data_IF_028602340268
#
_entry.id   IF_028602340268
#
_cell.length_a   1.000
_cell.length_b   1.000
_cell.length_c   1.000
_cell.angle_alpha   90.00
_cell.angle_beta   90.00
_cell.angle_gamma   90.00
#
_symmetry.space_group_name_H-M   'P 1'
#
loop_
_entity.id
_entity.type
_entity.pdbx_description
1 polymer ?
#
# COMPACT_ATOMS: atom_id res chain seq x y z
N UNK A 1 43.07 13.32 -42.85
CA UNK A 1 41.65 12.49 -43.14
C UNK A 1 41.98 11.49 -42.39
N UNK A 2 40.56 10.69 -41.57
CA UNK A 2 39.39 11.48 -41.83
C UNK A 2 38.61 10.11 -40.47
N UNK A 3 38.23 10.88 -39.43
CA UNK A 3 36.83 10.46 -39.19
C UNK A 3 36.30 9.36 -39.06
N UNK A 4 35.50 8.66 -37.80
CA UNK A 4 34.54 9.31 -37.02
C UNK A 4 34.30 8.73 -35.44
N UNK A 5 33.97 9.57 -35.08
CA UNK A 5 32.75 9.55 -33.52
C UNK A 5 32.12 8.08 -33.64
N UNK A 6 32.12 7.09 -32.14
CA UNK A 6 31.04 6.75 -31.87
C UNK A 6 30.83 6.99 -30.90
N UNK A 7 30.69 8.26 -30.12
CA UNK A 7 29.21 8.82 -29.12
C UNK A 7 28.43 7.44 -28.30
N UNK A 8 29.23 6.82 -27.33
CA UNK A 8 28.55 5.52 -26.63
C UNK A 8 27.59 6.16 -26.08
N UNK A 9 26.04 6.56 -26.44
CA UNK A 9 25.09 7.47 -25.55
C UNK A 9 24.31 6.19 -24.64
N UNK A 10 24.94 4.38 -24.34
CA UNK A 10 24.52 4.13 -23.76
C UNK A 10 25.14 3.43 -22.75
N UNK A 11 26.04 3.72 -22.46
CA UNK A 11 27.03 3.80 -20.60
C UNK A 11 25.93 4.16 -19.39
N UNK A 12 24.91 5.25 -20.14
CA UNK A 12 24.19 5.69 -18.75
C UNK A 12 23.18 4.77 -17.97
N UNK A 13 22.39 4.14 -19.15
CA UNK A 13 21.56 3.17 -18.28
C UNK A 13 22.17 1.94 -17.65
N UNK A 14 23.08 1.54 -18.25
CA UNK A 14 23.99 0.29 -16.97
C UNK A 14 24.84 1.18 -15.81
N UNK A 15 24.96 1.95 -15.81
CA UNK A 15 25.83 2.96 -14.92
C UNK A 15 24.87 3.63 -13.82
N UNK A 16 24.17 4.09 -14.40
CA UNK A 16 22.87 4.49 -13.43
C UNK A 16 21.49 3.27 -12.80
N UNK A 17 21.20 2.47 -13.47
CA UNK A 17 19.76 1.64 -13.26
C UNK A 17 20.61 0.37 -13.60
N UNK A 18 21.46 -0.04 -13.86
CA UNK A 18 22.32 -1.14 -13.91
C UNK A 18 21.73 -2.01 -14.77
N UNK A 19 20.55 -1.88 -15.27
CA UNK A 19 20.23 -2.47 -16.42
C UNK A 19 21.19 -2.98 -17.66
N UNK A 20 21.21 -4.63 -17.88
CA UNK A 20 21.85 -4.62 -19.10
C UNK A 20 20.87 -5.22 -20.65
N UNK A 21 21.56 -4.78 -21.43
CA UNK A 21 20.75 -5.08 -22.74
C UNK A 21 19.91 -6.40 -23.02
N UNK A 22 20.25 -7.15 -22.92
CA UNK A 22 19.71 -8.21 -22.94
C UNK A 22 18.23 -8.44 -21.96
N UNK A 23 18.11 -7.86 -20.80
CA UNK A 23 17.18 -7.29 -19.92
C UNK A 23 16.56 -6.16 -19.96
N UNK A 24 16.61 -5.01 -21.29
CA UNK A 24 16.19 -3.68 -21.24
C UNK A 24 14.31 -3.85 -21.23
N UNK A 25 14.44 -4.56 -22.44
CA UNK A 25 12.49 -4.82 -22.95
C UNK A 25 12.15 -5.59 -21.63
N UNK A 26 12.56 -6.44 -20.87
CA UNK A 26 11.92 -7.26 -19.96
C UNK A 26 11.61 -6.05 -18.86
N UNK A 27 12.25 -5.15 -18.85
CA UNK A 27 12.11 -4.41 -17.27
C UNK A 27 11.63 -3.21 -17.87
N UNK A 28 11.41 -3.04 -19.20
CA UNK A 28 10.36 -1.72 -19.77
C UNK A 28 9.08 -2.26 -19.77
N UNK A 29 8.51 -3.50 -20.02
CA UNK A 29 7.59 -4.26 -20.27
C UNK A 29 7.11 -4.14 -18.42
N UNK A 30 7.97 -5.03 -17.74
CA UNK A 30 7.71 -4.94 -16.28
C UNK A 30 7.32 -3.20 -15.30
N UNK A 31 7.67 -2.71 -15.51
CA UNK A 31 7.60 -1.53 -15.48
C UNK A 31 6.37 -0.64 -15.97
N UNK A 32 6.07 -1.07 -17.03
CA UNK A 32 4.65 -0.34 -17.61
C UNK A 32 3.47 -1.18 -17.52
N UNK A 33 3.88 -2.60 -16.59
CA UNK A 33 2.79 -3.30 -16.34
C UNK A 33 2.60 -2.84 -14.88
N UNK A 34 3.79 -2.71 -14.28
CA UNK A 34 3.25 -2.13 -13.10
C UNK A 34 2.57 -0.93 -13.00
N UNK A 35 3.02 -0.08 -13.53
CA UNK A 35 2.71 1.27 -14.18
C UNK A 35 0.97 1.14 -14.22
N UNK A 36 0.71 0.51 -15.20
CA UNK A 36 -1.15 0.19 -15.47
C UNK A 36 -1.81 -0.46 -14.05
N UNK A 37 -1.23 -1.73 -13.43
CA UNK A 37 -1.54 -2.24 -12.44
C UNK A 37 -1.83 -1.20 -11.58
N UNK A 38 -0.91 -0.73 -10.83
CA UNK A 38 -1.16 0.71 -10.02
C UNK A 38 -1.84 1.59 -10.44
N UNK A 39 -1.78 2.30 -11.43
CA UNK A 39 -3.16 3.00 -12.40
C UNK A 39 -4.11 2.74 -12.47
N UNK A 40 -4.98 1.46 -12.64
CA UNK A 40 -5.63 0.82 -12.41
C UNK A 40 -6.57 0.89 -10.79
N UNK A 41 -5.60 0.70 -10.29
CA UNK A 41 -6.35 0.60 -9.06
C UNK A 41 -6.47 2.00 -8.40
N UNK A 42 -5.77 2.97 -8.45
CA UNK A 42 -5.31 4.24 -8.17
C UNK A 42 -6.44 4.98 -8.66
N UNK A 43 -7.25 5.36 -9.40
CA UNK A 43 -8.31 5.13 -10.55
C UNK A 43 -9.77 4.88 -9.81
N UNK A 44 -10.01 3.93 -9.44
CA UNK A 44 -11.43 2.98 -8.77
C UNK A 44 -11.25 3.43 -6.91
N UNK A 45 -9.92 3.38 -6.43
CA UNK A 45 -9.74 4.09 -4.74
C UNK A 45 -10.55 5.07 -4.72
N UNK A 46 -10.22 5.63 -4.92
CA UNK A 46 -11.20 7.62 -4.81
C UNK A 46 -12.77 6.85 -4.62
N UNK A 47 -13.21 6.35 -6.13
CA UNK A 47 -14.57 5.75 -5.65
C UNK A 47 -14.85 4.63 -4.74
N UNK A 48 -13.93 3.93 -4.63
CA UNK A 48 -14.02 3.09 -3.16
C UNK A 48 -14.42 3.86 -1.67
N UNK A 49 -13.66 5.21 -1.85
CA UNK A 49 -13.41 5.73 -0.31
C UNK A 49 -14.93 6.58 -0.39
N UNK A 50 -15.45 7.08 -1.83
CA UNK A 50 -17.15 7.75 -1.31
C UNK A 50 -17.65 6.93 -1.71
N UNK A 51 -17.93 5.36 -1.81
CA UNK A 51 -18.61 4.72 -1.45
C UNK A 51 -18.96 4.55 -0.08
N UNK A 52 -17.88 4.38 0.65
CA UNK A 52 -17.59 3.77 1.75
C UNK A 52 -18.46 5.42 2.76
N UNK A 53 -17.91 6.70 2.46
CA UNK A 53 -18.49 7.82 3.04
C UNK A 53 -20.45 8.01 2.16
N UNK A 54 -21.11 7.23 0.76
CA UNK A 54 -21.99 7.57 0.41
C UNK A 54 -22.98 6.60 0.87
N UNK A 55 -22.55 5.64 1.71
CA UNK A 55 -23.02 4.41 2.54
C UNK A 55 -23.57 4.98 3.99
N UNK A 56 -22.96 5.95 4.33
CA UNK A 56 -22.94 6.69 5.79
C UNK A 56 -21.95 6.09 6.57
N UNK A 57 -21.03 7.12 6.99
CA UNK A 57 -20.20 6.90 7.93
C UNK A 57 -20.10 6.40 8.78
N UNK A 58 -21.20 6.28 9.83
CA UNK A 58 -21.70 5.01 10.75
C UNK A 58 -21.51 3.40 10.54
N UNK A 59 -21.56 3.04 9.00
CA UNK A 59 -21.03 1.65 8.23
C UNK A 59 -20.23 1.51 8.47
N UNK A 60 -19.07 2.61 7.93
CA UNK A 60 -17.73 2.03 7.99
C UNK A 60 -16.85 0.91 9.02
N UNK A 61 -17.38 0.88 9.88
CA UNK A 61 -16.91 -0.04 11.33
C UNK A 61 -17.31 -1.56 10.28
N UNK A 62 -18.82 -1.71 10.18
CA UNK A 62 -19.02 -3.16 9.26
C UNK A 62 -18.34 -3.12 7.82
N UNK A 63 -18.09 -1.94 7.04
CA UNK A 63 -17.19 -2.29 5.72
C UNK A 63 -15.70 -2.95 6.25
N UNK A 64 -15.18 -2.46 7.56
CA UNK A 64 -13.94 -2.63 7.40
C UNK A 64 -14.06 -4.22 8.19
N UNK A 65 -14.79 -4.92 8.79
CA UNK A 65 -14.93 -6.27 9.42
C UNK A 65 -15.60 -6.99 8.17
N UNK A 66 -16.36 -6.69 7.07
CA UNK A 66 -16.32 -7.10 6.08
C UNK A 66 -15.23 -7.36 4.89
N UNK A 67 -14.34 -6.42 5.18
CA UNK A 67 -12.95 -6.01 4.00
C UNK A 67 -12.41 -7.37 4.91
N UNK A 68 -12.29 -7.42 6.45
CA UNK A 68 -10.94 -8.42 7.63
C UNK A 68 -11.64 -9.58 6.78
N UNK A 69 -12.73 -10.02 7.07
CA UNK A 69 -13.44 -11.53 6.74
C UNK A 69 -12.97 -11.84 5.43
N UNK A 70 -13.63 -11.28 4.50
CA UNK A 70 -13.59 -11.68 2.94
C UNK A 70 -11.69 -11.41 2.62
N UNK A 71 -11.10 -11.05 3.42
CA UNK A 71 -9.44 -11.13 2.97
C UNK A 71 -8.76 -12.44 3.18
N UNK A 72 -9.57 -12.47 4.63
CA UNK A 72 -9.14 -13.94 5.27
C UNK A 72 -8.77 -14.81 4.01
N UNK A 73 -10.28 -15.21 3.70
CA UNK A 73 -10.96 -15.91 2.94
C UNK A 73 -10.19 -15.41 1.46
N UNK A 74 -10.43 -14.25 0.80
CA UNK A 74 -9.44 -14.52 -0.01
C UNK A 74 -7.84 -14.65 -0.45
N UNK A 75 -7.02 -14.48 0.83
CA UNK A 75 -5.63 -14.60 0.65
C UNK A 75 -5.42 -16.43 0.71
N UNK A 76 -6.37 -17.18 1.82
CA UNK A 76 -5.92 -18.20 1.64
C UNK A 76 -6.88 -19.25 0.13
N UNK A 77 -7.94 -19.08 -0.49
CA UNK A 77 -8.12 -18.96 -1.49
C UNK A 77 -6.93 -18.96 -2.54
N UNK A 78 -6.04 -17.60 -2.87
CA UNK A 78 -5.49 -17.39 -3.47
C UNK A 78 -3.80 -18.30 -3.20
N UNK A 79 -3.77 -18.48 -1.96
CA UNK A 79 -2.35 -19.28 -1.61
C UNK A 79 -2.79 -20.54 -1.80
N UNK A 80 -4.35 -21.24 -1.61
CA UNK A 80 -4.19 -23.04 -2.17
C UNK A 80 -4.47 -22.51 -3.81
N UNK A 81 -4.72 -21.65 -5.02
CA UNK A 81 -4.84 -21.74 -6.18
C UNK A 81 -3.12 -21.79 -6.93
N UNK A 82 -2.64 -20.68 -6.12
CA UNK A 82 -1.14 -20.77 -6.47
C UNK A 82 -0.93 -21.54 -6.07
N UNK A 83 -0.83 -22.64 -5.20
CA UNK A 83 0.14 -24.03 -4.78
C UNK A 83 -0.27 -24.87 -6.21
N UNK A 84 -1.85 -25.06 -6.91
CA UNK A 84 -1.67 -25.76 -7.64
C UNK A 84 -1.68 -25.51 -9.30
N UNK A 85 -1.39 -24.37 -9.39
CA UNK A 85 -1.28 -23.98 -10.79
C UNK A 85 -0.13 -22.72 -10.99
N UNK A 86 0.81 -22.94 -12.31
CA UNK A 86 1.57 -21.98 -12.61
C UNK A 86 1.38 -20.52 -12.93
N UNK A 87 1.95 -20.04 -11.87
CA UNK A 87 1.26 -18.65 -11.67
C UNK A 87 1.17 -18.09 -12.93
N UNK A 88 1.95 -18.03 -13.92
CA UNK A 88 2.54 -17.52 -15.25
C UNK A 88 0.83 -18.14 -15.96
N UNK A 89 0.07 -19.06 -15.74
CA UNK A 89 -1.09 -18.94 -16.79
C UNK A 89 -1.86 -18.51 -16.40
N UNK A 90 -2.20 -18.87 -14.75
CA UNK A 90 -3.29 -18.14 -14.30
C UNK A 90 -3.25 -16.96 -13.73
N UNK A 91 -2.25 -16.38 -14.11
CA UNK A 91 -1.96 -14.43 -14.39
C UNK A 91 -3.58 -13.65 -15.28
N UNK A 92 -3.09 -14.02 -15.98
CA UNK A 92 -4.26 -13.06 -17.31
C UNK A 92 -5.34 -13.41 -16.95
N UNK A 93 -5.63 -14.47 -16.50
CA UNK A 93 -7.09 -15.18 -16.17
C UNK A 93 -7.62 -14.28 -14.94
N UNK A 94 -6.63 -13.94 -13.97
CA UNK A 94 -7.00 -13.31 -12.96
C UNK A 94 -7.54 -11.95 -13.36
N UNK A 95 -6.89 -11.31 -14.07
CA UNK A 95 -6.72 -9.72 -14.51
C UNK A 95 -8.21 -9.52 -15.44
N UNK A 96 -8.54 -11.07 -16.06
CA UNK A 96 -9.72 -10.49 -16.95
C UNK A 96 -11.08 -10.93 -16.30
N UNK A 97 -10.85 -11.35 -15.08
CA UNK A 97 -12.07 -12.03 -14.00
C UNK A 97 -11.84 -10.54 -13.43
N UNK A 98 -11.11 -9.74 -13.20
CA UNK A 98 -11.79 -8.28 -12.72
C UNK A 98 -12.02 -7.22 -13.13
N UNK A 99 -11.15 -7.25 -14.58
CA UNK A 99 -11.66 -6.51 -15.81
C UNK A 99 -13.53 -6.85 -15.89
N UNK A 100 -14.08 -8.04 -15.81
CA UNK A 100 -15.31 -8.28 -16.38
C UNK A 100 -16.22 -8.15 -14.45
N UNK A 101 -15.78 -8.00 -14.25
CA UNK A 101 -16.41 -7.60 -12.69
C UNK A 101 -16.68 -6.05 -12.45
N UNK A 102 -15.51 -5.47 -12.99
CA UNK A 102 -15.58 -3.57 -13.49
C UNK A 102 -16.35 -3.39 -14.34
N UNK A 103 -16.75 -4.48 -15.39
CA UNK A 103 -17.65 -3.70 -16.46
C UNK A 103 -19.01 -3.85 -16.01
N UNK A 104 -18.99 -5.09 -15.12
CA UNK A 104 -20.22 -5.66 -14.32
C UNK A 104 -20.90 -4.53 -13.54
N UNK A 105 -19.96 -4.33 -12.78
CA UNK A 105 -20.03 -2.53 -11.82
C UNK A 105 -20.19 -1.68 -12.39
N UNK A 106 -20.18 -1.54 -13.24
CA UNK A 106 -20.28 -0.33 -14.60
C UNK A 106 -21.41 -0.07 -14.57
N UNK A 107 -22.05 -1.60 -15.31
CA UNK A 107 -23.48 -1.49 -15.96
C UNK A 107 -24.51 -1.50 -14.68
N UNK A 108 -24.52 -2.03 -13.64
CA UNK A 108 -25.50 -1.78 -12.37
C UNK A 108 -25.37 -0.94 -12.11
N UNK A 109 -24.28 -0.23 -11.74
CA UNK A 109 -24.19 1.45 -11.43
C UNK A 109 -25.11 2.21 -11.89
N UNK A 110 -24.90 2.39 -13.18
CA UNK A 110 -25.28 2.53 -14.38
C UNK A 110 -27.01 2.43 -14.23
N UNK A 111 -27.33 1.35 -14.21
CA UNK A 111 -28.74 1.08 -14.11
C UNK A 111 -29.42 1.33 -12.57
N UNK A 112 -28.81 1.76 -11.56
CA UNK A 112 -29.18 1.96 -10.24
C UNK A 112 -29.11 3.49 -9.62
N UNK A 113 -28.90 4.05 -10.99
CA UNK A 113 -28.55 5.85 -10.57
C UNK A 113 -29.65 6.70 -9.85
N UNK A 114 -30.88 5.99 -9.25
CA UNK A 114 -31.69 6.24 -8.60
C UNK A 114 -31.22 6.62 -7.08
N UNK A 115 -30.76 6.25 -6.79
CA UNK A 115 -30.02 6.65 -5.11
C UNK A 115 -30.50 5.92 -4.23
N UNK A 116 -31.66 4.14 -4.73
CA UNK A 116 -31.96 3.78 -3.73
C UNK A 116 -31.38 3.15 -2.77
N UNK A 117 -31.78 2.08 -1.58
CA UNK A 117 -31.42 1.23 -0.90
C UNK A 117 -29.95 0.29 -1.89
N UNK A 118 -30.52 -0.44 -2.53
CA UNK A 118 -30.15 -1.24 -3.84
C UNK A 118 -28.46 -0.54 -4.41
N UNK A 119 -28.51 0.66 -4.19
CA UNK A 119 -27.45 1.70 -4.49
C UNK A 119 -26.41 1.53 -3.71
N UNK A 120 -26.95 1.97 -2.09
CA UNK A 120 -26.04 1.71 -1.05
C UNK A 120 -25.61 0.66 -0.86
N UNK A 121 -26.35 -0.51 -0.79
CA UNK A 121 -25.57 -1.80 -0.59
C UNK A 121 -24.71 -2.66 -1.97
N UNK A 122 -25.10 -2.22 -3.20
CA UNK A 122 -23.96 -1.87 -4.09
C UNK A 122 -22.97 -1.55 -3.99
N UNK A 123 -22.73 -0.16 -3.27
CA UNK A 123 -21.48 0.63 -3.09
C UNK A 123 -20.63 0.01 -1.71
N UNK A 124 -21.38 -0.60 -1.01
CA UNK A 124 -20.91 -1.20 0.12
C UNK A 124 -19.81 -2.57 -0.09
N UNK A 125 -20.69 -3.23 -1.13
CA UNK A 125 -20.35 -4.65 -1.89
C UNK A 125 -18.78 -4.46 -2.91
N UNK A 126 -19.42 -3.29 -3.42
CA UNK A 126 -17.90 -2.63 -4.32
C UNK A 126 -16.91 -2.13 -3.32
N UNK A 127 -16.98 -1.59 -2.42
CA UNK A 127 -16.07 -1.17 -1.41
C UNK A 127 -14.81 -2.59 -0.52
N UNK A 128 -15.68 -3.42 -0.54
CA UNK A 128 -15.07 -5.09 0.12
C UNK A 128 -14.30 -5.32 -1.44
N UNK A 129 -15.03 -5.51 -2.59
CA UNK A 129 -14.38 -5.82 -3.93
C UNK A 129 -13.03 -5.53 -4.07
N UNK A 130 -13.23 -4.01 -3.93
CA UNK A 130 -11.69 -3.42 -4.48
C UNK A 130 -10.49 -3.56 -3.55
N UNK A 131 -11.16 -3.70 -2.46
CA UNK A 131 -10.26 -4.10 -0.86
C UNK A 131 -9.31 -5.55 -1.84
N UNK A 132 -10.15 -6.50 -2.02
CA UNK A 132 -9.56 -7.52 -2.31
C UNK A 132 -9.05 -7.45 -3.91
N UNK A 133 -9.43 -6.61 -4.44
CA UNK A 133 -9.08 -6.38 -5.80
C UNK A 133 -7.46 -5.54 -5.55
N UNK A 134 -7.09 -4.85 -4.86
CA UNK A 134 -5.83 -4.43 -4.41
C UNK A 134 -4.95 -5.16 -4.05
N UNK A 135 -5.32 -6.05 -3.40
CA UNK A 135 -4.42 -7.01 -2.64
C UNK A 135 -3.72 -7.88 -3.46
N UNK A 136 -5.19 -8.58 -4.58
CA UNK A 136 -4.64 -9.55 -5.44
C UNK A 136 -3.47 -9.26 -6.54
N UNK A 137 -3.89 -8.30 -7.21
CA UNK A 137 -3.21 -7.47 -8.21
C UNK A 137 -1.77 -6.90 -8.21
N UNK A 138 -1.57 -6.49 -7.02
CA UNK A 138 -0.31 -6.84 -6.61
C UNK A 138 0.39 -7.93 -6.08
N UNK A 139 -0.24 -8.48 -5.43
CA UNK A 139 0.20 -9.65 -4.99
C UNK A 139 0.77 -10.71 -5.88
N UNK A 140 -0.32 -10.92 -7.12
CA UNK A 140 -0.07 -11.44 -8.08
C UNK A 140 0.90 -10.98 -9.05
N UNK A 141 1.13 -9.68 -9.43
CA UNK A 141 2.43 -8.80 -9.95
C UNK A 141 3.61 -9.06 -9.22
N UNK A 142 3.70 -8.98 -8.29
CA UNK A 142 5.08 -9.43 -7.35
C UNK A 142 5.39 -11.28 -7.34
N UNK A 143 4.76 -11.49 -7.73
CA UNK A 143 4.38 -13.01 -8.04
C UNK A 143 5.01 -13.68 -9.03
N UNK A 144 4.58 -12.81 -10.55
CA UNK A 144 5.10 -12.91 -11.55
C UNK A 144 6.58 -12.38 -11.75
N UNK A 145 7.10 -11.31 -11.05
CA UNK A 145 8.45 -10.88 -11.65
C UNK A 145 9.35 -11.98 -10.41
N UNK A 146 9.04 -12.83 -8.95
CA UNK A 146 9.81 -13.58 -8.58
C UNK A 146 9.99 -14.92 -9.43
N UNK A 147 9.13 -15.27 -10.37
CA UNK A 147 9.04 -16.14 -11.17
C UNK A 147 9.96 -15.69 -12.36
N UNK A 148 9.76 -14.34 -12.93
CA UNK A 148 10.50 -14.46 -13.89
C UNK A 148 12.53 -13.40 -13.96
N UNK A 149 12.58 -13.35 -12.52
CA UNK A 149 14.00 -12.28 -12.42
C UNK A 149 14.81 -13.56 -11.47
N UNK A 150 15.68 -13.47 -12.05
CA UNK A 150 16.75 -14.17 -10.53
C UNK A 150 16.99 -13.33 -9.29
N UNK A 151 17.55 -13.90 -8.47
CA UNK A 151 17.54 -13.06 -7.33
C UNK A 151 18.72 -12.10 -7.15
N UNK A 152 19.48 -12.01 -8.18
CA UNK A 152 20.81 -11.16 -8.13
C UNK A 152 20.49 -9.90 -9.37
N UNK A 153 19.70 -10.25 -10.05
CA UNK A 153 18.51 -9.36 -11.05
C UNK A 153 17.60 -8.63 -9.97
N UNK A 154 16.79 -9.42 -9.46
CA UNK A 154 15.93 -8.71 -8.27
C UNK A 154 16.70 -8.17 -7.53
N UNK A 155 17.97 -7.58 -6.81
CA UNK A 155 18.22 -7.13 -5.73
C UNK A 155 18.65 -5.30 -6.80
N UNK A 156 18.59 -5.70 -8.03
CA UNK A 156 19.30 -4.11 -8.87
C UNK A 156 17.96 -3.67 -9.88
N UNK A 157 16.89 -4.69 -9.94
CA UNK A 157 15.77 -3.60 -10.75
C UNK A 157 14.57 -3.73 -10.42
N UNK A 158 14.49 -4.23 -9.08
CA UNK A 158 12.88 -4.26 -8.76
C UNK A 158 13.09 -2.33 -7.48
N UNK A 159 13.96 -2.27 -7.38
CA UNK A 159 13.93 -0.45 -7.06
C UNK A 159 13.50 0.41 -8.26
N UNK A 160 13.81 0.04 -9.83
CA UNK A 160 13.30 0.80 -11.08
C UNK A 160 12.00 0.47 -11.42
N UNK A 161 11.68 -1.06 -11.22
CA UNK A 161 10.36 -1.33 -11.70
C UNK A 161 9.06 -0.85 -10.57
N UNK A 162 9.50 -0.59 -9.69
CA UNK A 162 8.75 -0.41 -8.30
C UNK A 162 8.13 1.16 -8.39
N UNK A 163 9.23 2.06 -9.10
CA UNK A 163 9.21 3.32 -9.48
C UNK A 163 7.88 3.57 -10.45
N UNK A 164 7.86 2.33 -11.31
CA UNK A 164 6.92 2.63 -12.82
C UNK A 164 5.05 2.06 -11.67
N UNK A 165 4.97 1.47 -10.51
CA UNK A 165 3.92 1.54 -9.50
C UNK A 165 3.90 3.05 -8.88
N UNK A 166 4.67 3.45 -8.74
CA UNK A 166 4.52 5.33 -7.82
C UNK A 166 4.10 6.04 -9.13
N UNK A 167 4.72 5.99 -10.09
CA UNK A 167 4.03 7.29 -11.21
C UNK A 167 2.88 6.62 -11.38
N UNK A 168 2.62 5.65 -11.73
CA UNK A 168 1.28 4.70 -12.05
C UNK A 168 -0.15 5.00 -11.20
N UNK A 169 0.34 5.24 -10.07
CA UNK A 169 -0.46 5.98 -8.95
C UNK A 169 -0.90 7.38 -8.66
N UNK A 170 0.04 8.02 -9.15
CA UNK A 170 0.25 9.45 -9.35
C UNK A 170 -1.00 9.43 -10.78
N UNK A 171 -0.53 8.85 -11.70
CA UNK A 171 -1.26 8.65 -13.05
C UNK A 171 -2.67 8.24 -12.53
N UNK A 172 -3.48 7.66 -12.41
CA UNK A 172 -4.36 7.18 -11.93
C UNK A 172 -5.03 8.20 -11.30
N UNK A 173 -4.49 8.90 -9.80
CA UNK A 173 -5.22 9.58 -9.23
C UNK A 173 -5.53 10.86 -10.40
N UNK A 174 -4.50 11.58 -11.00
CA UNK A 174 -5.34 13.10 -11.60
C UNK A 174 -5.77 12.45 -12.51
N UNK A 175 -5.70 11.29 -13.83
CA UNK A 175 -7.03 11.12 -14.11
C UNK A 175 -8.24 11.07 -13.80
N UNK A 176 -8.25 10.56 -12.39
CA UNK A 176 -9.84 10.46 -11.60
C UNK A 176 -9.93 11.98 -11.15
N UNK A 177 -9.10 12.80 -10.88
CA UNK A 177 -9.30 14.05 -10.26
C UNK A 177 -9.58 14.95 -11.43
N UNK A 178 -9.51 14.67 -12.70
CA UNK A 178 -9.21 15.91 -13.67
C UNK A 178 -10.87 15.12 -14.69
N UNK A 179 -11.29 13.72 -14.36
CA UNK A 179 -12.60 13.42 -15.29
C UNK A 179 -13.77 13.15 -14.42
N UNK A 180 -13.28 12.55 -13.52
CA UNK A 180 -14.49 12.45 -12.26
C UNK A 180 -15.81 13.28 -12.84
N UNK A 181 -15.48 15.08 -12.26
CA UNK A 181 -17.00 15.47 -12.42
C UNK A 181 -17.59 16.02 -13.95
N UNK A 182 -16.56 15.56 -15.08
CA UNK A 182 -16.52 15.73 -15.99
C UNK A 182 -18.11 14.18 -17.14
N UNK A 183 -17.46 13.35 -16.43
CA UNK A 183 -18.06 11.97 -16.91
C UNK A 183 -18.38 11.06 -15.82
N UNK A 184 -18.00 11.31 -14.36
CA UNK A 184 -18.99 10.44 -13.55
C UNK A 184 -18.42 9.33 -13.16
N UNK A 185 -18.42 9.66 -11.89
CA UNK A 185 -17.52 8.46 -11.24
C UNK A 185 -17.54 6.78 -11.73
N UNK A 186 -18.95 6.49 -11.85
CA UNK A 186 -19.16 5.13 -12.80
C UNK A 186 -17.88 4.86 -13.93
N UNK A 187 -18.43 6.09 -14.92
CA UNK A 187 -17.20 5.88 -15.98
C UNK A 187 -15.61 5.91 -15.80
N UNK A 188 -15.15 6.27 -14.58
CA UNK A 188 -14.07 5.59 -14.38
C UNK A 188 -13.72 4.06 -14.36
N UNK A 189 -14.72 3.23 -13.55
CA UNK A 189 -14.62 1.84 -14.16
C UNK A 189 -14.34 1.24 -15.35
N UNK A 190 -14.41 1.87 -16.21
CA UNK A 190 -14.86 1.51 -18.31
C UNK A 190 -12.89 2.10 -18.02
N UNK A 191 -12.49 3.12 -17.82
CA UNK A 191 -11.16 3.61 -17.71
C UNK A 191 -10.30 2.89 -16.82
N UNK A 192 -10.82 2.45 -15.88
CA UNK A 192 -9.65 1.42 -15.06
C UNK A 192 -9.82 0.33 -15.71
N UNK A 193 -10.54 -0.45 -16.08
CA UNK A 193 -10.62 -1.99 -16.96
C UNK A 193 -9.54 -1.65 -18.34
N UNK A 194 -10.16 -0.32 -19.25
CA UNK A 194 -8.83 -0.40 -20.32
C UNK A 194 -7.37 -0.27 -19.96
N UNK A 195 -7.16 0.22 -18.94
CA UNK A 195 -5.87 0.41 -18.33
C UNK A 195 -5.07 -0.91 -17.81
N UNK A 196 -6.10 -2.07 -17.08
CA UNK A 196 -5.81 -3.21 -16.57
C UNK A 196 -5.76 -4.12 -18.30
N UNK A 197 -6.81 -3.90 -19.72
CA UNK A 197 -6.19 -4.62 -20.19
C UNK A 197 -4.70 -4.42 -20.79
N UNK A 198 -4.84 -3.24 -21.19
CA UNK A 198 -3.30 -2.99 -21.28
C UNK A 198 -2.03 -3.49 -20.35
N UNK A 199 -2.53 -3.78 -19.04
CA UNK A 199 -1.36 -4.62 -18.20
C UNK A 199 -1.17 -6.06 -18.92
N UNK A 200 -2.58 -6.70 -18.93
CA UNK A 200 -2.80 -7.85 -19.60
C UNK A 200 -1.44 -8.42 -21.01
N UNK A 201 -2.10 -7.07 -21.59
CA UNK A 201 -0.86 -7.48 -22.56
C UNK A 201 0.70 -7.10 -23.14
N UNK A 202 0.79 -6.34 -21.64
CA UNK A 202 2.01 -6.39 -20.96
C UNK A 202 2.56 -8.00 -20.91
N UNK A 203 1.72 -8.32 -19.69
CA UNK A 203 1.91 -10.02 -19.12
C UNK A 203 2.15 -10.77 -20.34
N UNK A 204 1.62 -10.59 -21.46
CA UNK A 204 1.90 -11.67 -22.21
C UNK A 204 2.93 -11.34 -23.71
N UNK A 205 3.36 -9.99 -23.60
CA UNK A 205 4.48 -9.82 -24.12
C UNK A 205 5.68 -9.92 -23.00
N UNK A 206 6.07 -10.29 -21.98
CA UNK A 206 6.92 -10.55 -20.96
C UNK A 206 6.61 -11.98 -20.89
N UNK A 207 5.14 -13.29 -21.27
CA UNK A 207 5.85 -14.35 -21.47
C UNK A 207 6.49 -14.61 -22.31
N UNK A 208 6.20 -13.89 -23.62
CA UNK A 208 6.69 -14.32 -24.78
C UNK A 208 8.35 -13.98 -25.02
N UNK A 209 8.76 -13.13 -24.27
CA UNK A 209 10.17 -12.93 -24.34
C UNK A 209 10.90 -14.50 -23.09
N UNK A 210 10.10 -14.02 -22.08
CA UNK A 210 10.76 -15.39 -21.24
C UNK A 210 10.81 -16.52 -21.71
N UNK A 211 9.84 -17.36 -22.73
CA UNK A 211 9.95 -18.06 -23.62
C UNK A 211 10.52 -18.24 -24.63
N UNK A 212 10.84 -17.20 -25.59
CA UNK A 212 12.23 -16.96 -26.18
C UNK A 212 13.34 -17.00 -26.10
N UNK A 213 13.90 -16.83 -25.07
CA UNK A 213 15.29 -16.38 -24.67
C UNK A 213 15.40 -17.28 -23.39
N UNK A 214 15.16 -17.23 -22.10
CA UNK A 214 15.58 -17.93 -21.20
C UNK A 214 14.96 -19.13 -21.23
N UNK A 215 14.57 -20.18 -21.54
CA UNK A 215 13.30 -21.29 -20.92
C UNK A 215 14.98 -22.59 -20.06
N UNK A 216 15.73 -22.45 -20.23
CA UNK A 216 17.00 -23.10 -19.82
C UNK A 216 17.31 -22.01 -18.24
N UNK A 217 17.22 -20.76 -18.04
CA UNK A 217 17.57 -19.70 -16.44
C UNK A 217 16.68 -19.94 -15.65
N UNK A 218 15.27 -20.34 -16.16
CA UNK A 218 14.75 -20.27 -14.96
C UNK A 218 14.71 -21.15 -13.66
N UNK A 219 15.81 -21.97 -13.68
CA UNK A 219 16.38 -23.42 -12.50
C UNK A 219 16.56 -22.39 -11.58
N UNK A 220 16.70 -21.23 -11.34
CA UNK A 220 16.95 -19.94 -10.23
C UNK A 220 16.38 -19.30 -9.95
N UNK A 221 15.20 -19.10 -10.42
CA UNK A 221 14.57 -18.03 -9.97
C UNK A 221 14.17 -17.78 -8.37
N UNK A 222 13.75 -16.77 -7.83
CA UNK A 222 13.59 -15.83 -6.86
C UNK A 222 13.19 -17.10 -6.04
N UNK A 223 11.93 -17.67 -6.48
CA UNK A 223 11.28 -18.68 -5.68
C UNK A 223 11.85 -20.34 -5.52
N UNK A 224 12.63 -20.89 -6.26
CA UNK A 224 13.17 -21.92 -6.71
C UNK A 224 13.40 -22.87 -5.38
N UNK A 225 13.59 -22.25 -4.16
CA UNK A 225 13.97 -22.86 -3.45
C UNK A 225 13.27 -23.19 -1.62
N UNK A 226 13.06 -23.75 -1.38
CA UNK A 226 12.23 -23.79 0.13
C UNK A 226 10.88 -23.26 0.13
N UNK A 227 9.68 -23.49 0.42
CA UNK A 227 8.47 -23.36 1.23
C UNK A 227 8.96 -22.97 2.68
N UNK A 228 9.01 -22.12 3.10
CA UNK A 228 9.17 -21.47 4.28
C UNK A 228 7.92 -21.96 5.09
N UNK A 229 7.99 -23.13 5.86
CA UNK A 229 7.24 -24.13 6.49
C UNK A 229 7.40 -23.15 7.89
N UNK A 230 6.50 -22.88 8.29
CA UNK A 230 5.88 -22.02 9.82
C UNK A 230 4.35 -21.99 9.63
N UNK A 231 4.31 -22.92 11.51
CA UNK A 231 2.51 -22.35 11.27
C UNK A 231 2.37 -20.90 11.70
N UNK A 232 1.56 -20.14 11.43
CA UNK A 232 0.93 -18.71 11.30
C UNK A 232 0.88 -18.56 12.68
N UNK A 233 0.58 -18.87 13.44
CA UNK A 233 0.53 -19.26 14.99
C UNK A 233 2.20 -19.22 15.30
N UNK A 234 2.95 -19.76 14.82
CA UNK A 234 4.54 -19.10 15.59
C UNK A 234 5.25 -18.18 16.14
N UNK A 235 4.56 -17.39 13.78
CA UNK A 235 4.70 -15.89 14.65
C UNK A 235 4.44 -15.25 15.61
N UNK A 236 3.00 -15.35 15.98
CA UNK A 236 2.66 -14.46 16.92
C UNK A 236 3.20 -15.15 18.67
N UNK A 237 3.41 -16.00 18.25
CA UNK A 237 3.96 -17.04 20.26
C UNK A 237 5.12 -16.05 20.03
N UNK A 238 6.45 -16.40 19.08
CA UNK A 238 7.46 -15.47 19.06
C UNK A 238 7.20 -13.63 19.08
N UNK A 239 6.18 -13.23 19.01
CA UNK A 239 6.85 -11.97 19.00
C UNK A 239 5.82 -11.36 20.08
N UNK A 240 5.45 -12.01 21.36
CA UNK A 240 5.19 -11.76 23.00
C UNK A 240 6.05 -12.43 23.79
N UNK A 241 6.89 -13.19 22.95
CA UNK A 241 8.38 -13.61 23.53
C UNK A 241 9.57 -12.34 23.20
N UNK A 242 9.61 -11.33 22.76
CA UNK A 242 10.56 -10.43 22.90
C UNK A 242 10.03 -8.91 22.82
N UNK A 243 10.60 -8.20 23.95
CA UNK A 243 10.62 -6.87 24.35
C UNK A 243 10.42 -5.74 23.03
N UNK A 244 11.48 -6.06 21.95
CA UNK A 244 11.67 -5.81 20.73
C UNK A 244 10.41 -5.90 19.74
N UNK A 245 9.73 -6.91 19.59
CA UNK A 245 8.68 -7.41 18.61
C UNK A 245 7.80 -6.81 19.23
N UNK A 246 7.37 -6.69 20.57
CA UNK A 246 5.99 -6.32 21.48
C UNK A 246 6.07 -4.21 20.88
N UNK A 247 7.25 -3.67 20.72
CA UNK A 247 7.75 -2.41 20.35
C UNK A 247 7.13 -2.03 18.75
N UNK A 248 7.50 -3.23 18.39
CA UNK A 248 7.24 -3.08 16.72
C UNK A 248 5.64 -2.95 16.42
N UNK A 249 4.98 -4.21 17.56
CA UNK A 249 3.65 -3.99 17.52
C UNK A 249 2.82 -2.85 17.73
N UNK A 250 3.73 -2.42 19.18
CA UNK A 250 2.88 -1.41 19.79
C UNK A 250 2.81 -0.03 18.94
N UNK A 251 3.88 0.19 18.58
CA UNK A 251 4.16 1.29 17.29
C UNK A 251 2.80 0.97 15.94
N UNK A 252 2.70 -0.18 15.86
CA UNK A 252 1.87 -0.78 14.14
C UNK A 252 0.07 -0.22 15.24
N UNK A 253 0.08 -0.75 15.86
CA UNK A 253 -1.38 -0.94 16.48
C UNK A 253 -1.63 0.38 16.99
N UNK A 254 -0.58 1.17 17.52
CA UNK A 254 -0.88 2.90 17.55
C UNK A 254 -0.86 3.44 16.90
N UNK A 255 -0.46 3.67 14.76
CA UNK A 255 -0.70 3.88 13.70
C UNK A 255 -1.74 3.59 13.33
N UNK A 256 -1.95 2.46 13.16
CA UNK A 256 -3.44 2.21 13.31
C UNK A 256 -4.57 2.72 13.82
N UNK A 257 -5.31 2.73 14.99
CA UNK A 257 -5.47 3.78 16.15
C UNK A 257 -5.89 4.84 15.20
N UNK A 258 -4.49 6.05 15.22
CA UNK A 258 -4.09 6.97 14.94
C UNK A 258 -4.92 7.11 13.67
N UNK A 259 -4.40 6.58 12.62
CA UNK A 259 -4.86 6.45 11.11
C UNK A 259 -6.17 6.36 10.70
N UNK A 260 -7.08 5.32 11.77
CA UNK A 260 -8.54 5.20 11.82
C UNK A 260 -9.20 6.18 12.60
N UNK A 261 -9.00 6.83 13.64
CA UNK A 261 -9.29 7.94 13.76
C UNK A 261 -9.61 9.07 12.75
N UNK A 262 -8.29 9.54 11.78
CA UNK A 262 -8.54 10.44 11.06
C UNK A 262 -9.53 10.09 9.70
N UNK A 263 -9.08 8.48 9.26
CA UNK A 263 -9.90 8.08 8.62
C UNK A 263 -11.70 8.24 8.80
N UNK A 264 -12.11 7.95 10.08
CA UNK A 264 -13.14 8.16 10.21
C UNK A 264 -14.14 9.98 10.76
N UNK A 265 -12.77 10.84 11.39
CA UNK A 265 -13.41 12.58 11.01
C UNK A 265 -13.45 13.16 9.78
N UNK A 266 -12.17 12.24 8.62
CA UNK A 266 -12.70 12.84 7.51
C UNK A 266 -13.94 11.97 6.63
N UNK A 267 -14.65 10.98 6.70
CA UNK A 267 -15.94 10.59 6.89
C UNK A 267 -17.04 11.35 6.92
N UNK A 268 -16.96 11.63 7.94
CA UNK A 268 -18.24 12.57 8.55
C UNK A 268 -18.23 13.72 8.30
N UNK A 269 -16.87 14.61 8.26
CA UNK A 269 -16.62 16.11 7.68
C UNK A 269 -16.86 16.01 6.24
N UNK A 270 -16.43 14.53 5.53
CA UNK A 270 -16.91 14.88 3.98
C UNK A 270 -18.14 14.47 3.52
N UNK A 271 -18.89 13.28 3.98
CA UNK A 271 -20.35 13.76 4.31
C UNK A 271 -21.41 14.48 4.35
N UNK A 272 -21.04 15.70 5.09
CA UNK A 272 -21.27 17.43 5.18
C UNK A 272 -21.13 17.92 4.59
N UNK A 273 -20.04 18.15 4.53
CA UNK A 273 -19.21 19.26 3.54
C UNK A 273 -19.36 19.44 2.25
N UNK A 274 -19.24 17.96 1.57
CA UNK A 274 -19.30 17.68 0.04
C UNK A 274 -20.88 16.81 -0.49
N UNK A 275 -21.57 17.61 -1.41
CA UNK A 275 -22.74 16.15 -1.16
C UNK A 275 -22.94 15.96 -2.54
N UNK A 276 -21.99 16.56 -3.65
CA UNK A 276 -22.13 15.39 -5.06
C UNK A 276 -21.03 14.08 -4.53
N UNK A 277 -20.88 13.05 -4.48
CA UNK A 277 -20.65 11.92 -5.22
C UNK A 277 -19.38 12.13 -5.91
N UNK A 278 -19.40 12.77 -7.13
CA UNK A 278 -18.28 12.84 -7.77
C UNK A 278 -17.50 14.28 -7.56
N UNK A 279 -17.72 15.06 -6.81
CA UNK A 279 -16.56 15.90 -6.03
C UNK A 279 -15.99 15.40 -4.87
N UNK A 280 -16.84 14.56 -3.83
CA UNK A 280 -15.94 13.71 -3.12
C UNK A 280 -15.21 12.95 -3.75
N UNK A 281 -15.12 12.31 -4.62
CA UNK A 281 -14.53 11.27 -5.13
C UNK A 281 -13.09 12.76 -5.45
N UNK A 282 -13.50 13.38 -6.51
CA UNK A 282 -12.50 14.03 -6.84
C UNK A 282 -11.11 14.43 -5.66
N UNK A 283 -12.13 14.67 -4.60
CA UNK A 283 -11.32 15.37 -2.96
C UNK A 283 -10.74 14.15 -2.50
N UNK A 284 -11.36 13.16 -2.60
CA UNK A 284 -10.03 11.70 -2.36
C UNK A 284 -9.22 11.25 -3.23
N UNK A 285 -8.87 11.67 -4.19
CA UNK A 285 -8.33 11.72 -5.85
C UNK A 285 -7.24 12.71 -5.32
N UNK A 286 -7.54 13.55 -4.78
CA UNK A 286 -6.73 14.59 -4.65
C UNK A 286 -5.28 14.86 -3.64
N UNK A 287 -6.45 14.03 -2.24
CA UNK A 287 -5.57 13.44 -1.25
C UNK A 287 -4.30 12.68 -1.96
N UNK A 288 -4.85 11.51 -2.57
CA UNK A 288 -4.09 10.28 -2.94
C UNK A 288 -2.88 11.11 -3.74
N UNK A 289 -3.20 12.02 -4.67
CA UNK A 289 -1.83 12.72 -5.37
C UNK A 289 -0.98 13.05 -4.71
N UNK A 290 -1.67 14.38 -3.60
CA UNK A 290 -0.40 14.67 -2.55
C UNK A 290 -0.03 13.67 -1.84
N UNK A 291 -0.66 12.67 -1.01
CA UNK A 291 0.00 11.60 -0.58
C UNK A 291 0.88 10.64 -1.09
N UNK A 292 1.05 10.45 -2.30
CA UNK A 292 2.04 9.91 -3.10
C UNK A 292 3.06 10.70 -3.31
N UNK A 293 3.05 11.96 -3.62
CA UNK A 293 4.06 12.97 -4.43
C UNK A 293 4.92 13.63 -3.21
N UNK A 294 4.02 13.53 -2.03
CA UNK A 294 5.37 13.74 -1.10
C UNK A 294 6.19 12.47 -0.28
N UNK A 295 5.21 11.31 -0.44
CA UNK A 295 5.87 10.04 -0.09
C UNK A 295 7.14 10.20 -1.46
N UNK A 296 7.01 9.94 -2.20
CA UNK A 296 7.82 10.06 -3.38
C UNK A 296 9.16 10.90 -3.40
N UNK A 297 8.83 11.80 -2.97
CA UNK A 297 9.69 12.98 -2.72
C UNK A 297 10.46 12.59 -1.33
N UNK A 298 9.51 11.85 -0.63
CA UNK A 298 10.06 11.83 0.99
C UNK A 298 11.40 10.53 1.01
N UNK A 299 10.84 9.32 -0.24
CA UNK A 299 11.62 8.43 -0.33
C UNK A 299 13.08 8.70 -1.25
N UNK A 300 13.04 9.51 -2.44
CA UNK A 300 14.07 10.26 -3.11
C UNK A 300 14.86 11.09 -2.46
N UNK A 301 14.75 12.05 -1.91
CA UNK A 301 15.62 13.10 -1.49
C UNK A 301 15.65 13.08 0.68
N UNK A 302 14.87 12.78 0.74
CA UNK A 302 14.86 12.67 2.44
C UNK A 302 15.09 11.72 2.93
N UNK A 303 15.04 10.28 2.49
CA UNK A 303 15.27 9.06 3.47
C UNK A 303 16.59 8.79 3.63
N UNK A 304 17.70 9.15 2.66
CA UNK A 304 19.01 8.83 2.90
C UNK A 304 19.47 9.60 3.72
N UNK A 305 19.17 11.43 3.54
CA UNK A 305 19.77 12.31 3.97
C UNK A 305 19.30 12.13 5.78
N UNK A 306 18.31 12.27 6.20
CA UNK A 306 16.97 11.78 7.45
C UNK A 306 18.10 10.91 8.49
N UNK A 307 18.00 9.51 7.85
CA UNK A 307 18.61 8.21 8.25
C UNK A 307 20.39 8.40 8.19
N UNK A 308 20.92 8.86 7.23
CA UNK A 308 21.94 9.17 7.44
C UNK A 308 22.53 9.83 8.40
N UNK A 309 21.95 10.87 8.85
CA UNK A 309 22.16 11.61 9.67
C UNK A 309 21.77 11.90 10.88
N UNK A 310 20.64 11.42 11.07
CA UNK A 310 19.88 11.19 12.54
C UNK A 310 19.72 10.46 12.53
N UNK A 311 19.75 9.19 12.30
CA UNK A 311 19.82 7.54 12.21
C UNK A 311 18.18 7.03 12.29
N UNK A 312 18.00 5.88 11.90
CA UNK A 312 16.83 4.79 12.05
C UNK A 312 15.92 5.46 13.56
N UNK A 313 16.24 5.49 14.68
CA UNK A 313 15.60 6.05 16.03
C UNK A 313 14.84 7.12 15.71
N UNK A 314 15.40 8.29 15.15
CA UNK A 314 14.89 9.59 15.26
C UNK A 314 14.20 9.79 14.03
N UNK A 315 14.29 8.62 12.85
CA UNK A 315 13.67 9.18 11.85
C UNK A 315 12.40 8.52 11.92
N UNK A 316 12.23 7.45 12.64
CA UNK A 316 10.92 6.62 12.98
C UNK A 316 9.60 7.83 14.29
N UNK A 317 10.80 8.85 14.59
CA UNK A 317 9.73 9.68 15.34
C UNK A 317 9.07 10.85 14.44
N UNK A 318 9.59 11.41 13.31
CA UNK A 318 8.98 12.11 12.42
C UNK A 318 7.38 11.89 12.68
N UNK A 319 7.05 10.36 11.81
CA UNK A 319 5.17 9.93 11.96
C UNK A 319 4.64 10.44 13.56
N UNK A 320 5.12 9.76 14.55
CA UNK A 320 4.58 10.62 15.66
C UNK A 320 4.15 11.67 16.16
N UNK A 321 5.48 12.23 15.62
CA UNK A 321 5.82 14.07 16.28
C UNK A 321 4.58 14.84 15.40
N UNK A 322 4.59 14.59 14.08
CA UNK A 322 3.67 14.97 13.39
C UNK A 322 2.36 14.61 13.57
N UNK A 323 1.99 13.49 14.38
CA UNK A 323 0.84 12.93 14.66
C UNK A 323 0.08 13.69 15.91
N UNK A 324 1.26 13.80 16.88
CA UNK A 324 1.18 14.88 17.82
C UNK A 324 0.51 16.41 17.79
N UNK A 325 1.40 17.13 16.79
CA UNK A 325 0.88 18.25 16.44
C UNK A 325 -0.49 18.12 15.73
N UNK A 326 -0.98 17.30 14.50
CA UNK A 326 -1.99 17.52 14.38
C UNK A 326 -3.24 17.12 15.18
N UNK A 327 -2.97 16.36 15.90
CA UNK A 327 -3.84 15.88 17.15
C UNK A 327 -4.58 16.96 17.85
N UNK A 328 -3.59 17.60 18.06
CA UNK A 328 -3.57 18.78 19.09
C UNK A 328 -4.11 19.80 18.01
N UNK A 329 -3.83 20.43 16.79
CA UNK A 329 -4.57 20.91 15.86
C UNK A 329 -6.63 20.72 16.22
N UNK A 330 -6.75 19.24 15.69
CA UNK A 330 -7.92 19.18 15.22
C UNK A 330 -8.75 18.97 17.02
N UNK A 331 -8.14 19.02 18.01
CA UNK A 331 -9.02 19.29 19.43
C UNK A 331 -9.39 20.49 19.33
N UNK A 332 -8.27 21.89 18.64
CA UNK A 332 -8.86 22.79 19.06
C UNK A 332 -9.81 23.00 18.03
N UNK A 333 -9.76 22.75 16.74
CA UNK A 333 -10.16 23.17 15.66
C UNK A 333 -10.58 21.75 14.51
N UNK A 334 -11.51 21.23 14.38
CA UNK A 334 -11.62 19.42 13.72
C UNK A 334 -12.02 20.25 12.17
N UNK A 335 -12.06 20.89 11.68
CA UNK A 335 -12.45 21.15 9.87
C UNK A 335 -12.16 19.91 9.35
N UNK A 336 -12.32 20.12 7.95
CA UNK A 336 -12.30 19.11 6.90
C UNK A 336 -10.82 18.94 6.34
N UNK A 337 -10.10 20.55 6.18
CA UNK A 337 -8.95 20.87 5.39
C UNK A 337 -7.91 20.55 6.97
N UNK A 338 -7.81 20.49 7.82
CA UNK A 338 -6.73 19.95 9.17
C UNK A 338 -6.68 18.80 8.92
N UNK A 339 -7.89 18.02 8.95
CA UNK A 339 -7.89 16.70 9.18
C UNK A 339 -6.90 16.35 7.94
N UNK A 340 -7.90 16.79 6.28
CA UNK A 340 -7.31 16.11 4.81
C UNK A 340 -5.51 16.70 5.04
N UNK A 341 -4.94 17.43 5.91
CA UNK A 341 -3.96 17.82 5.86
C UNK A 341 -2.95 17.16 6.12
N UNK A 342 -3.12 16.72 7.84
CA UNK A 342 -2.86 15.74 8.29
C UNK A 342 -2.69 14.17 7.90
N UNK A 343 -3.67 13.74 7.56
CA UNK A 343 -3.39 12.52 6.50
C UNK A 343 -2.70 12.42 5.86
N UNK A 344 -2.22 13.53 4.99
CA UNK A 344 -1.64 13.65 3.52
C UNK A 344 -0.38 13.79 4.12
N UNK A 345 0.38 14.69 5.07
CA UNK A 345 1.48 14.94 6.03
C UNK A 345 1.72 13.04 6.79
N UNK A 346 0.81 12.58 7.82
CA UNK A 346 1.02 11.25 8.12
C UNK A 346 1.10 10.29 7.18
N UNK A 347 0.56 10.31 5.76
CA UNK A 347 0.63 9.06 5.11
C UNK A 347 1.65 9.20 4.75
N UNK A 348 2.58 10.42 4.06
CA UNK A 348 3.08 10.81 3.03
C UNK A 348 4.65 10.38 4.19
N UNK A 349 4.46 10.57 5.32
CA UNK A 349 5.89 10.23 6.41
C UNK A 349 6.09 9.27 6.59
N UNK A 350 4.17 8.34 6.93
CA UNK A 350 4.17 6.82 6.64
C UNK A 350 4.96 5.77 5.35
N UNK A 351 4.91 6.12 4.74
CA UNK A 351 5.64 5.73 3.22
C UNK A 351 6.99 5.93 2.78
N UNK A 352 7.00 7.69 3.35
CA UNK A 352 8.48 7.98 2.99
C UNK A 352 9.02 7.66 4.27
N UNK A 353 9.13 7.45 5.64
CA UNK A 353 10.36 7.33 6.39
C UNK A 353 9.97 6.02 7.30
N UNK A 354 8.38 6.11 7.61
CA UNK A 354 8.05 5.29 8.83
C UNK A 354 8.76 3.20 7.96
N UNK A 355 8.02 3.43 7.04
CA UNK A 355 8.23 1.93 6.29
C UNK A 355 9.31 1.67 5.99
N UNK A 356 10.62 2.29 5.30
CA UNK A 356 11.81 1.70 5.17
C UNK A 356 12.38 2.11 6.85
N UNK A 357 12.10 2.62 7.86
CA UNK A 357 12.70 2.88 8.74
C UNK A 357 12.49 1.46 9.91
N UNK A 358 11.19 1.30 9.89
CA UNK A 358 10.57 -0.26 10.38
C UNK A 358 11.33 -1.60 9.58
N UNK A 359 11.78 -1.50 8.49
CA UNK A 359 12.18 -2.47 7.50
C UNK A 359 13.55 -2.48 7.60
N UNK A 360 14.09 -1.63 8.20
CA UNK A 360 15.63 -1.47 8.45
C UNK A 360 15.67 -2.20 10.31
N UNK A 361 14.59 -1.50 11.09
CA UNK A 361 14.52 -2.31 12.08
C UNK A 361 14.34 -4.18 12.22
N UNK A 362 14.08 -4.70 11.12
CA UNK A 362 14.47 -5.91 10.82
C UNK A 362 15.55 -6.49 10.26
N UNK A 363 16.78 -5.85 10.24
CA UNK A 363 17.65 -6.08 9.94
C UNK A 363 18.61 -6.95 10.93
N UNK A 364 18.10 -6.82 11.95
CA UNK A 364 19.26 -7.37 13.45
C UNK A 364 18.64 -8.42 13.71
N UNK A 365 17.36 -8.96 13.08
CA UNK A 365 16.64 -10.30 13.87
C UNK A 365 16.80 -11.72 12.94
N UNK A 366 16.70 -13.03 13.43
CA UNK A 366 16.96 -14.07 12.26
C UNK A 366 16.31 -13.55 11.40
N UNK A 367 16.43 -14.50 10.06
CA UNK A 367 15.30 -14.49 8.72
C UNK A 367 13.92 -15.07 9.18
N UNK A 368 14.40 -16.00 10.30
CA UNK A 368 12.98 -16.85 10.98
C UNK A 368 12.26 -16.33 11.21
N UNK A 369 12.34 -14.97 12.50
CA UNK A 369 11.63 -14.14 12.81
C UNK A 369 11.33 -12.93 12.62
N UNK A 370 11.96 -12.68 11.20
CA UNK A 370 11.64 -11.66 10.49
C UNK A 370 10.25 -11.82 9.52
N UNK A 371 10.80 -13.21 8.57
CA UNK A 371 9.42 -13.55 7.84
C UNK A 371 8.12 -14.05 8.85
N UNK A 372 8.46 -14.59 9.81
CA UNK A 372 6.79 -14.76 10.73
C UNK A 372 6.28 -13.86 11.17
N UNK A 373 7.22 -12.90 12.04
CA UNK A 373 6.51 -11.92 12.84
C UNK A 373 6.64 -11.08 11.79
N UNK A 374 7.15 -10.25 10.88
CA UNK A 374 6.42 -8.75 10.21
C UNK A 374 5.38 -9.51 9.73
N UNK A 375 5.03 -10.61 8.97
CA UNK A 375 3.72 -11.19 8.35
C UNK A 375 2.51 -11.27 9.16
N UNK A 376 2.60 -11.59 10.70
CA UNK A 376 1.99 -11.61 11.65
C UNK A 376 1.46 -9.98 11.87
N UNK A 377 2.70 -8.94 11.97
CA UNK A 377 2.45 -7.69 12.60
C UNK A 377 1.67 -6.99 11.62
N UNK A 378 2.34 -6.88 9.99
CA UNK A 378 2.17 -6.15 8.57
C UNK A 378 0.39 -6.67 8.43
N UNK A 379 0.03 -8.12 8.43
CA UNK A 379 -1.23 -8.81 8.03
C UNK A 379 -1.96 -8.64 9.34
N UNK A 380 -2.14 -10.21 10.53
CA UNK A 380 -3.18 -9.68 11.63
C UNK A 380 -3.31 -8.55 12.59
N UNK A 381 -2.01 -7.89 12.94
CA UNK A 381 -2.39 -7.03 14.11
C UNK A 381 -2.52 -5.43 13.86
N UNK A 382 -1.79 -5.46 12.40
CA UNK A 382 -2.50 -3.84 11.54
C UNK A 382 -3.72 -3.80 11.50
N UNK A 383 -4.43 -5.14 10.74
CA UNK A 383 -5.92 -5.30 10.07
C UNK A 383 -6.57 -5.39 11.27
N UNK A 384 -6.21 -5.97 12.26
CA UNK A 384 -6.98 -6.02 13.61
C UNK A 384 -7.21 -4.66 14.29
N UNK A 385 -5.97 -3.91 14.27
CA UNK A 385 -5.62 -2.74 15.21
C UNK A 385 -7.00 -1.66 14.16
N UNK A 386 -7.31 -1.81 12.86
CA UNK A 386 -8.11 -1.20 11.95
C UNK A 386 -9.45 -1.24 12.30
N UNK A 387 -9.98 -2.57 12.55
CA UNK A 387 -11.10 -3.29 13.34
C UNK A 387 -11.54 -2.77 14.63
N UNK A 388 -10.63 -3.46 15.80
CA UNK A 388 -10.53 -2.45 16.99
C UNK A 388 -11.36 -1.06 17.21
N UNK A 389 -9.98 -0.33 16.55
CA UNK A 389 -9.78 1.07 16.37
C UNK A 389 -10.96 1.81 15.81
N UNK A 390 -11.72 1.29 14.71
CA UNK A 390 -13.18 1.70 14.30
C UNK A 390 -13.95 1.76 15.23
N UNK A 391 -14.03 0.50 15.99
CA UNK A 391 -15.04 0.69 16.48
C UNK A 391 -14.96 0.97 18.03
N UNK A 392 -13.54 0.88 18.60
CA UNK A 392 -13.61 2.02 20.14
C UNK A 392 -14.00 3.35 19.56
N UNK A 393 -13.60 4.19 18.29
CA UNK A 393 -14.01 5.37 17.92
C UNK A 393 -15.44 5.18 17.78
N UNK A 394 -16.13 4.41 16.89
CA UNK A 394 -17.94 4.67 17.12
C UNK A 394 -18.02 4.53 18.54
N UNK A 395 -17.60 3.64 19.34
CA UNK A 395 -18.43 3.52 20.69
C UNK A 395 -18.19 5.22 21.34
N UNK A 396 -17.27 5.45 21.39
CA UNK A 396 -16.80 6.95 21.64
C UNK A 396 -17.85 8.00 21.60
N UNK A 397 -17.71 7.97 19.88
CA UNK A 397 -19.06 9.04 18.97
C UNK A 397 -20.36 8.76 19.49
N UNK A 398 -20.25 7.16 19.71
CA UNK A 398 -21.97 6.62 20.09
C UNK A 398 -22.70 7.57 21.45
N UNK A 399 -21.55 7.37 22.59
CA UNK A 399 -21.92 8.19 24.11
C UNK A 399 -21.98 9.52 24.05
N UNK A 400 -21.46 10.23 22.90
CA UNK A 400 -21.86 11.45 22.28
C UNK A 400 -20.12 12.36 22.80
N UNK A 401 -19.17 11.58 22.76
CA UNK A 401 -17.77 12.33 22.40
C UNK A 401 -17.50 12.61 21.28
N UNK A 402 -17.70 14.28 20.97
CA UNK A 402 -17.14 14.70 20.27
C UNK A 402 -15.49 14.62 19.65
N UNK A 403 -15.77 15.03 17.83
CA UNK A 403 -14.39 14.76 17.01
C UNK A 403 -12.87 15.17 18.08
N UNK A 404 -13.35 16.38 18.63
CA UNK A 404 -12.11 17.38 19.70
C UNK A 404 -11.60 17.13 20.55
N UNK A 405 -12.44 16.13 21.11
CA UNK A 405 -12.46 15.62 22.20
C UNK A 405 -11.79 13.68 22.20
N UNK A 406 -12.10 13.29 21.02
CA UNK A 406 -11.56 12.06 20.65
C UNK A 406 -10.01 12.58 20.00
N UNK A 407 -9.68 13.41 19.53
CA UNK A 407 -9.08 14.03 19.30
C UNK A 407 -7.85 13.94 20.12
N UNK A 408 -8.17 15.26 21.36
CA UNK A 408 -7.18 15.04 22.75
C UNK A 408 -6.62 13.78 22.92
N UNK A 409 -7.61 12.72 23.10
CA UNK A 409 -7.27 11.49 23.70
C UNK A 409 -6.66 10.96 22.30
N UNK A 410 -6.06 10.61 21.17
CA UNK A 410 -5.31 10.36 20.38
C UNK A 410 -3.62 10.94 20.77
N UNK A 411 -3.54 12.31 21.22
CA UNK A 411 -2.39 12.93 21.74
C UNK A 411 -1.47 12.27 22.60
N UNK A 412 -1.92 11.29 23.89
CA UNK A 412 -1.20 10.85 24.37
C UNK A 412 -0.53 9.39 23.65
N UNK A 413 -1.47 8.93 22.87
CA UNK A 413 -0.95 7.65 22.24
C UNK A 413 0.02 8.27 21.34
N UNK A 414 -0.33 9.15 20.34
CA UNK A 414 0.75 9.48 19.91
C UNK A 414 2.09 9.98 20.18
N UNK A 415 2.16 10.34 21.17
CA UNK A 415 3.46 10.82 22.30
C UNK A 415 3.58 9.67 22.92
N UNK A 416 3.05 8.52 23.19
CA UNK A 416 3.44 7.19 23.52
C UNK A 416 5.12 6.30 22.22
N UNK A 417 4.05 6.22 21.28
CA UNK A 417 4.50 5.95 19.58
C UNK A 417 5.82 6.99 19.52
N UNK A 418 5.99 8.22 19.63
CA UNK A 418 7.40 8.87 19.60
C UNK A 418 8.20 8.21 20.93
N UNK A 419 8.09 8.01 22.03
CA UNK A 419 9.47 7.14 23.49
C UNK A 419 9.30 5.88 22.64
N UNK A 420 8.08 5.14 21.85
CA UNK A 420 8.82 3.95 21.95
C UNK A 420 9.52 3.78 20.28
N UNK A 421 9.49 4.95 19.56
CA UNK A 421 10.04 4.87 18.65
C UNK A 421 11.49 5.49 18.98
N UNK A 422 11.70 6.10 20.06
CA UNK A 422 13.26 6.13 19.84
C UNK A 422 13.74 4.99 20.85
N UNK A 423 12.90 4.43 22.04
CA UNK A 423 13.30 3.12 21.93
C UNK A 423 13.96 1.95 21.65
N UNK A 424 13.11 1.56 20.30
CA UNK A 424 13.05 0.95 19.30
C UNK A 424 14.47 0.78 18.47
N UNK A 425 14.77 2.45 18.46
CA UNK A 425 16.23 2.58 17.79
C UNK A 425 17.61 2.91 18.10
N UNK A 426 17.24 3.20 19.81
CA UNK A 426 18.16 2.40 20.64
C UNK A 426 18.67 0.92 20.61
N UNK A 427 17.67 0.25 20.88
CA UNK A 427 17.57 -1.06 20.95
C UNK A 427 18.13 -1.83 19.86
N UNK A 428 17.86 -1.07 18.71
CA UNK A 428 18.17 -1.27 17.27
C UNK A 428 19.95 -0.99 17.31
N UNK A 429 20.52 -0.40 17.50
CA UNK A 429 22.21 -0.02 18.22
C UNK A 429 22.57 -0.79 18.57
N UNK A 430 22.00 -1.18 19.71
CA UNK A 430 22.60 -2.06 21.11
C UNK A 430 22.86 -3.50 19.89
N UNK A 431 21.68 -4.02 19.28
CA UNK A 431 21.72 -5.16 18.73
C UNK A 431 22.68 -5.57 17.66
N UNK A 432 22.49 -3.79 16.79
CA UNK A 432 23.98 -4.46 15.36
C UNK A 432 24.90 -4.28 16.21
N UNK A 433 25.11 -3.39 17.38
CA UNK A 433 26.60 -3.48 17.74
C UNK A 433 26.87 -5.08 18.53
N UNK A 434 26.32 -5.72 19.11
CA UNK A 434 25.99 -7.37 18.95
C UNK A 434 26.43 -8.15 18.07
N UNK A 435 25.81 -7.93 17.00
CA UNK A 435 25.95 -8.85 15.67
C UNK A 435 26.97 -8.71 15.55
N UNK A 436 27.60 -7.45 15.44
CA UNK A 436 29.00 -7.01 15.17
C UNK A 436 30.17 -7.37 15.47
N UNK A 437 30.04 -8.12 16.91
CA UNK A 437 30.74 -8.19 17.89
C UNK A 437 30.32 -9.82 17.81
N UNK A 438 29.73 -10.55 17.82
CA UNK A 438 29.59 -12.01 17.51
C UNK A 438 30.29 -12.39 15.71
N UNK A 439 30.68 -11.12 15.08
CA UNK A 439 31.15 -12.13 13.90
C UNK A 439 30.55 -12.49 12.55
N UNK A 440 29.13 -12.11 12.75
CA UNK A 440 27.98 -12.36 12.23
C UNK A 440 27.73 -11.53 10.62
N UNK A 441 28.44 -10.58 11.08
CA UNK A 441 28.13 -9.05 9.77
C UNK A 441 29.27 -8.38 10.06
#
# INVERSE_FOLDING_TARGET
MSTASSDNPNGYLTAVFGIKRDEAVAVAWSFAYFFCVLSSYYIIRPVREEMAVGSGPNTIPYLFIGTFVTMIFATSAFGWVASRFPRRVFLPWVYLFFISNMLIFWVVFSQLRGGGEDYVWLGRVFFVWVSVFNLFVVSVFWSFMADIYTRVQGRRLFGFISSGGSIGALAGGVVTSSLVTRIGFENLLLISSGVLLVAVFCVQQLKDWVHQEHENEIKGTVESENPLGGSALAGITHLFSSRYFLGIALMSIIASLLGTALYMFRAQLIETAILSPDLRTQFFSNMNIAQNTLALIGQMFLVKQVVGRFGIGRSLVLFPAASVIGFMILAMDPTLMAVAVLDVVRRGLGFGFTKPSTDMLYSVVTPEEKYKTKNAIDTAIYRGGDVVGTWTIKLLSTIGIGMAAISMLMVPFAAVAAVVALWLGREYKRKAKLLRASGIV
#
